data_IF_938019958057
#
_entry.id   IF_938019958057
#
_cell.length_a   1.000
_cell.length_b   1.000
_cell.length_c   1.000
_cell.angle_alpha   90.00
_cell.angle_beta   90.00
_cell.angle_gamma   90.00
#
_symmetry.space_group_name_H-M   'P 1'
#
loop_
_entity.id
_entity.type
_entity.pdbx_description
1 polymer ?
#
# COMPACT_ATOMS: atom_id res chain seq x y z
N UNK A 1 4.60 -7.19 18.88
CA UNK A 1 5.50 -5.76 17.62
C UNK A 1 4.90 -4.52 18.73
N UNK A 2 5.92 -3.85 18.47
CA UNK A 2 6.05 -2.33 19.14
C UNK A 2 5.95 -1.34 17.56
N UNK A 3 5.09 -0.30 17.62
CA UNK A 3 4.74 1.02 16.62
C UNK A 3 4.92 2.14 16.77
N UNK A 4 6.08 2.12 16.23
CA UNK A 4 6.86 4.04 16.61
C UNK A 4 5.92 5.19 15.47
N UNK A 5 5.26 5.75 15.76
CA UNK A 5 4.33 6.65 14.84
C UNK A 5 5.61 7.56 14.88
N UNK A 6 5.99 8.36 13.71
CA UNK A 6 6.80 9.24 13.00
C UNK A 6 5.42 10.16 12.03
N UNK A 7 5.60 11.58 12.31
CA UNK A 7 5.52 12.68 12.34
C UNK A 7 6.22 13.88 11.54
N UNK A 8 6.50 13.59 10.68
CA UNK A 8 7.72 14.20 9.81
C UNK A 8 7.15 15.14 8.53
N UNK A 9 7.25 16.31 8.94
CA UNK A 9 6.51 17.45 7.59
C UNK A 9 7.33 17.24 6.39
N UNK A 10 8.66 16.99 6.14
CA UNK A 10 9.49 16.58 4.84
C UNK A 10 8.43 15.55 4.52
N UNK A 11 8.43 14.16 5.03
CA UNK A 11 7.74 13.70 4.55
C UNK A 11 6.39 13.44 3.82
N UNK A 12 5.62 14.19 4.39
CA UNK A 12 4.32 14.67 3.76
C UNK A 12 4.92 15.85 3.06
N UNK A 13 5.71 16.34 2.64
CA UNK A 13 6.31 17.72 1.87
C UNK A 13 6.47 16.86 0.58
N UNK A 14 7.65 15.87 0.50
CA UNK A 14 6.95 15.09 -0.30
C UNK A 14 6.39 14.08 -0.78
N UNK A 15 6.00 13.25 -0.13
CA UNK A 15 4.56 12.76 -0.07
C UNK A 15 3.70 14.00 -0.95
N UNK A 16 3.14 15.18 -0.73
CA UNK A 16 2.37 15.87 -1.10
C UNK A 16 3.02 16.34 -2.77
N UNK A 17 4.52 16.73 -3.09
CA UNK A 17 4.63 17.02 -4.15
C UNK A 17 4.84 15.77 -4.99
N UNK A 18 5.28 14.53 -4.54
CA UNK A 18 5.49 13.45 -5.65
C UNK A 18 4.13 12.94 -5.78
N UNK A 19 3.10 12.91 -5.00
CA UNK A 19 1.57 12.79 -4.99
C UNK A 19 0.85 13.96 -6.35
N UNK A 20 0.98 15.19 -6.34
CA UNK A 20 0.45 15.97 -7.15
C UNK A 20 1.46 16.42 -8.89
N UNK A 21 2.44 15.03 -8.90
CA UNK A 21 2.91 14.72 -10.10
C UNK A 21 2.37 13.58 -11.04
N UNK A 22 1.39 12.75 -11.03
CA UNK A 22 0.92 11.77 -11.09
C UNK A 22 2.12 10.72 -11.79
N UNK A 23 3.14 10.93 -11.12
CA UNK A 23 4.01 9.89 -11.71
C UNK A 23 4.22 8.24 -11.61
N UNK A 24 3.47 7.55 -10.51
CA UNK A 24 2.96 6.67 -10.31
C UNK A 24 1.57 6.22 -10.31
N UNK A 25 1.34 5.15 -10.90
CA UNK A 25 0.05 4.63 -10.48
C UNK A 25 -0.34 4.60 -8.91
N UNK A 26 0.33 4.48 -8.15
CA UNK A 26 -0.23 5.03 -6.73
C UNK A 26 -0.25 5.91 -5.94
N UNK A 27 0.01 6.78 -6.96
CA UNK A 27 -0.39 8.63 -6.80
C UNK A 27 -2.10 8.30 -6.62
N UNK A 28 -2.70 8.95 -5.77
CA UNK A 28 -4.23 9.66 -5.06
C UNK A 28 -4.66 10.68 -6.23
N UNK A 29 -5.14 10.68 -7.18
CA UNK A 29 -5.68 11.93 -8.06
C UNK A 29 -6.71 12.77 -7.11
N UNK A 30 -7.60 11.90 -6.14
CA UNK A 30 -8.76 12.49 -5.22
C UNK A 30 -7.98 13.17 -4.94
N UNK A 31 -6.62 13.58 -3.42
CA UNK A 31 -5.88 13.59 -2.66
C UNK A 31 -5.15 14.95 -3.49
N UNK A 32 -4.86 15.19 -5.22
CA UNK A 32 -4.34 16.44 -5.67
C UNK A 32 -5.97 17.40 -6.06
N UNK A 33 -7.12 16.73 -6.42
CA UNK A 33 -8.10 17.33 -6.53
C UNK A 33 -8.96 17.77 -5.40
N UNK A 34 -8.72 17.19 -4.16
CA UNK A 34 -8.93 17.58 -2.68
C UNK A 34 -8.05 19.31 -2.26
N UNK A 35 -7.09 18.68 -2.50
CA UNK A 35 -5.66 19.92 -1.80
C UNK A 35 -6.08 21.24 -3.21
N UNK A 36 -6.50 20.86 -4.37
CA UNK A 36 -6.47 21.83 -5.29
C UNK A 36 -7.50 22.73 -5.26
N UNK A 37 -8.56 22.18 -4.47
CA UNK A 37 -10.18 22.55 -3.81
C UNK A 37 -9.60 23.42 -3.02
N UNK A 38 -9.03 22.85 -1.91
CA UNK A 38 -8.33 23.64 -1.15
C UNK A 38 -7.41 25.02 -1.23
N UNK A 39 -6.70 24.96 -2.24
CA UNK A 39 -5.50 25.86 -2.38
C UNK A 39 -5.37 26.83 -3.53
N UNK A 40 -6.46 26.75 -4.63
CA UNK A 40 -6.63 27.00 -6.08
C UNK A 40 -6.20 26.15 -7.06
N UNK A 41 -6.06 26.50 -8.40
CA UNK A 41 -5.43 25.89 -9.28
C UNK A 41 -3.48 26.09 -9.36
N UNK A 42 -3.00 25.03 -9.79
CA UNK A 42 -1.31 25.18 -9.68
C UNK A 42 -1.13 26.47 -10.84
N UNK A 43 -0.31 27.25 -10.18
CA UNK A 43 0.45 28.01 -11.21
C UNK A 43 1.18 27.86 -12.01
N UNK A 44 1.42 28.84 -13.50
CA UNK A 44 2.28 27.87 -14.46
C UNK A 44 3.33 27.65 -13.95
N UNK A 45 4.38 28.23 -12.93
CA UNK A 45 5.62 28.01 -12.62
C UNK A 45 5.82 26.37 -11.55
N UNK A 46 4.27 26.03 -10.93
CA UNK A 46 4.42 25.11 -10.81
C UNK A 46 4.22 23.83 -11.00
N UNK A 47 3.19 24.12 -12.66
CA UNK A 47 2.99 22.90 -13.50
C UNK A 47 4.82 22.58 -14.01
N UNK A 48 5.14 23.64 -14.78
CA UNK A 48 6.35 23.43 -14.82
C UNK A 48 7.49 22.74 -14.30
N UNK A 49 7.55 22.71 -12.63
CA UNK A 49 8.40 22.19 -11.95
C UNK A 49 7.66 20.83 -11.37
N UNK A 50 6.80 20.83 -11.66
CA UNK A 50 5.96 19.34 -11.36
C UNK A 50 6.38 18.59 -12.55
N UNK A 51 5.90 18.83 -13.42
CA UNK A 51 6.50 18.37 -14.87
C UNK A 51 8.40 18.26 -15.16
N UNK A 52 8.93 18.77 -14.54
CA UNK A 52 10.34 18.69 -14.11
C UNK A 52 10.39 17.55 -13.28
N UNK A 53 10.10 17.34 -11.86
CA UNK A 53 10.46 16.85 -10.94
C UNK A 53 9.59 15.30 -11.33
N UNK A 54 8.55 14.84 -11.99
CA UNK A 54 8.21 13.94 -12.34
C UNK A 54 9.22 12.92 -13.67
N UNK A 55 9.89 13.73 -14.46
CA UNK A 55 10.69 12.98 -15.56
C UNK A 55 11.89 12.52 -13.78
N UNK A 56 12.61 13.36 -13.15
CA UNK A 56 13.49 12.98 -11.82
C UNK A 56 12.43 11.51 -11.29
N UNK A 57 11.35 11.31 -10.66
CA UNK A 57 10.94 10.74 -10.22
C UNK A 57 10.81 9.32 -10.53
N UNK A 58 10.90 9.28 -12.09
CA UNK A 58 10.45 8.42 -12.79
C UNK A 58 12.10 7.87 -12.95
N UNK A 59 13.07 8.56 -13.21
CA UNK A 59 14.24 7.82 -13.16
C UNK A 59 14.61 6.89 -11.70
N UNK A 60 14.56 7.95 -10.79
CA UNK A 60 14.91 7.24 -9.45
C UNK A 60 13.87 6.53 -8.76
N UNK A 61 12.43 6.58 -8.92
CA UNK A 61 11.34 5.69 -8.68
C UNK A 61 11.35 5.98 -7.44
N UNK A 62 11.25 4.91 -6.15
CA UNK A 62 10.92 5.08 -4.80
C UNK A 62 12.21 4.76 -4.02
N UNK A 63 13.47 5.50 -4.67
CA UNK A 63 14.64 5.32 -3.96
C UNK A 63 14.76 6.79 -3.44
N UNK A 64 14.02 7.67 -4.09
CA UNK A 64 13.97 9.23 -3.40
C UNK A 64 13.23 8.82 -2.17
N UNK A 65 12.08 8.65 -2.63
CA UNK A 65 11.21 8.32 -1.44
C UNK A 65 11.79 7.60 0.19
N UNK A 66 12.66 6.99 0.02
CA UNK A 66 13.31 6.68 0.95
C UNK A 66 14.38 7.99 1.99
N UNK A 67 14.61 8.31 0.93
CA UNK A 67 15.21 9.82 1.74
C UNK A 67 14.56 10.24 2.42
N UNK A 68 13.26 10.84 2.07
CA UNK A 68 12.11 11.91 2.72
C UNK A 68 11.59 11.34 3.55
N UNK A 69 11.55 10.36 4.06
CA UNK A 69 10.59 9.09 4.99
C UNK A 69 11.41 9.06 5.85
N UNK A 70 12.67 8.48 5.62
CA UNK A 70 13.67 8.30 6.82
C UNK A 70 14.59 9.11 7.59
N UNK A 71 15.29 9.96 7.21
CA UNK A 71 16.14 11.08 7.26
C UNK A 71 15.03 12.11 7.86
N UNK A 72 16.31 12.84 9.27
CA UNK A 72 16.02 14.67 9.46
C UNK A 72 15.93 15.38 8.18
N UNK A 73 15.93 16.24 8.40
CA UNK A 73 16.36 17.82 6.94
C UNK A 73 17.24 17.50 6.63
N UNK A 74 18.10 17.80 7.72
CA UNK A 74 20.42 18.11 7.17
C UNK A 74 20.63 17.16 6.93
N UNK A 75 19.87 15.52 6.86
CA UNK A 75 20.59 14.69 6.24
C UNK A 75 19.70 14.38 4.55
N UNK A 76 18.41 14.80 4.89
CA UNK A 76 18.13 14.41 3.03
C UNK A 76 18.79 15.31 2.20
N UNK A 77 19.50 16.70 2.45
CA UNK A 77 19.47 17.36 1.14
C UNK A 77 20.94 16.69 1.08
N UNK A 78 21.82 16.32 1.71
CA UNK A 78 23.44 15.96 2.14
C UNK A 78 23.33 14.34 1.32
N UNK A 79 22.11 13.75 1.40
CA UNK A 79 21.92 11.99 1.10
C UNK A 79 21.61 12.57 -0.60
N UNK A 80 20.69 13.01 -0.65
CA UNK A 80 19.97 13.59 -1.93
C UNK A 80 21.37 13.93 -3.17
N UNK A 81 22.23 14.76 -2.74
CA UNK A 81 23.23 15.31 -3.09
C UNK A 81 24.22 14.18 -3.55
N UNK A 82 24.36 13.53 -3.10
CA UNK A 82 25.26 12.01 -3.48
C UNK A 82 24.52 11.40 -4.19
N UNK A 83 23.08 10.88 -4.45
CA UNK A 83 22.18 9.96 -5.19
C UNK A 83 21.84 10.56 -6.75
N UNK A 84 21.78 12.10 -6.44
CA UNK A 84 21.27 12.61 -8.16
C UNK A 84 22.20 13.20 -8.74
N UNK A 85 22.59 13.83 -10.01
CA UNK A 85 23.20 14.41 -10.61
C UNK A 85 22.87 15.95 -9.74
N UNK A 86 24.09 17.08 -9.84
CA UNK A 86 23.63 18.01 -8.97
C UNK A 86 23.22 19.01 -9.87
N UNK A 87 22.69 19.07 -11.34
CA UNK A 87 21.67 19.90 -12.23
C UNK A 87 20.02 19.39 -11.50
N UNK A 88 20.08 17.82 -11.46
CA UNK A 88 18.92 17.43 -10.72
C UNK A 88 18.24 17.61 -9.30
N UNK A 89 19.49 17.73 -8.52
CA UNK A 89 19.71 18.28 -6.95
C UNK A 89 18.94 19.72 -6.86
N UNK A 90 19.64 20.47 -8.46
CA UNK A 90 19.25 21.78 -7.83
C UNK A 90 17.91 22.37 -8.53
N UNK A 91 17.07 20.75 -9.14
CA UNK A 91 15.94 21.15 -9.67
C UNK A 91 15.41 20.36 -8.54
N UNK A 92 15.66 19.60 -7.75
CA UNK A 92 14.49 19.17 -6.52
C UNK A 92 14.17 20.01 -5.07
N UNK A 93 15.72 20.86 -5.34
CA UNK A 93 15.38 22.25 -4.31
C UNK A 93 14.72 23.15 -4.86
N UNK A 94 14.34 23.41 -6.07
CA UNK A 94 13.77 24.54 -6.53
C UNK A 94 12.43 24.29 -6.43
N UNK A 95 12.37 22.93 -6.99
CA UNK A 95 10.63 22.20 -6.81
C UNK A 95 9.83 22.36 -5.29
N UNK A 96 10.73 22.25 -4.58
CA UNK A 96 10.15 21.88 -2.98
C UNK A 96 10.20 23.60 -2.05
N UNK A 97 10.74 24.50 -2.71
CA UNK A 97 10.83 25.97 -2.74
C UNK A 97 9.83 26.39 -3.41
N UNK A 98 9.36 26.30 -4.40
CA UNK A 98 8.25 26.61 -4.85
C UNK A 98 7.03 25.92 -4.94
N UNK A 99 6.64 24.81 -3.76
CA UNK A 99 5.88 24.40 -3.74
C UNK A 99 5.39 24.72 -2.13
N UNK A 100 6.16 25.24 -1.63
CA UNK A 100 6.74 25.25 0.14
C UNK A 100 5.47 26.01 0.30
N UNK A 101 5.06 27.37 0.04
CA UNK A 101 3.63 28.03 0.02
C UNK A 101 2.42 27.09 0.28
N UNK A 102 2.26 26.64 -0.85
CA UNK A 102 1.36 25.81 -0.83
C UNK A 102 1.10 24.69 -0.11
N UNK A 103 2.15 24.06 0.34
CA UNK A 103 2.10 22.95 1.27
C UNK A 103 2.07 23.74 2.91
N UNK A 104 2.90 24.76 3.14
CA UNK A 104 2.56 25.39 4.59
C UNK A 104 0.98 25.47 4.73
N UNK A 105 0.24 26.03 3.83
CA UNK A 105 -1.16 26.02 3.81
C UNK A 105 -2.02 24.56 4.54
N UNK A 106 -1.65 24.22 3.67
CA UNK A 106 -2.47 22.52 3.96
C UNK A 106 -1.32 21.69 4.88
N UNK A 107 -0.70 22.13 5.67
CA UNK A 107 0.52 21.51 7.03
C UNK A 107 -0.31 22.29 8.01
N UNK A 108 0.07 23.59 8.02
CA UNK A 108 -0.58 24.43 9.06
C UNK A 108 -2.58 23.63 9.68
N UNK A 109 -3.10 23.51 8.99
CA UNK A 109 -4.29 22.61 8.89
C UNK A 109 -4.35 21.63 9.26
N UNK A 110 -3.84 20.72 8.78
CA UNK A 110 -3.82 19.17 9.19
C UNK A 110 -2.62 18.90 10.18
N UNK A 111 -1.76 19.39 10.67
CA UNK A 111 -0.87 18.38 11.67
C UNK A 111 -0.96 18.43 12.95
N UNK A 112 -2.10 19.49 13.23
CA UNK A 112 -2.72 19.00 14.89
C UNK A 112 -4.18 18.23 14.48
N UNK A 113 -4.28 17.84 13.57
CA UNK A 113 -5.41 16.66 12.66
C UNK A 113 -4.84 15.75 12.88
N UNK A 114 -3.49 15.36 12.43
CA UNK A 114 -2.68 14.33 11.97
C UNK A 114 -2.29 13.49 13.05
N UNK A 115 -1.76 14.36 13.76
CA UNK A 115 -1.26 14.34 15.57
C UNK A 115 -2.36 13.42 16.27
N UNK A 116 -3.80 14.51 16.62
CA UNK A 116 -4.69 13.35 16.84
C UNK A 116 -5.40 12.09 16.45
N UNK A 117 -5.33 11.96 14.99
CA UNK A 117 -5.57 10.76 14.41
C UNK A 117 -4.34 9.80 14.90
N UNK A 118 -3.13 10.11 15.03
CA UNK A 118 -1.76 9.13 15.28
C UNK A 118 -2.20 8.77 16.55
N UNK A 119 -2.34 9.65 17.38
CA UNK A 119 -2.54 9.03 18.88
C UNK A 119 -4.21 8.21 18.96
N UNK A 120 -5.04 8.21 18.28
CA UNK A 120 -6.12 7.16 18.24
C UNK A 120 -5.91 5.68 17.69
N UNK A 121 -5.00 6.14 16.37
CA UNK A 121 -4.46 4.74 15.45
C UNK A 121 -3.48 4.01 16.90
N UNK A 122 -2.40 4.36 17.32
CA UNK A 122 -2.18 3.94 18.45
C UNK A 122 -2.79 3.11 19.52
N UNK A 123 -4.00 3.92 19.95
CA UNK A 123 -4.27 3.29 20.92
C UNK A 123 -5.55 2.36 20.92
N UNK A 124 -5.84 2.39 19.69
CA UNK A 124 -6.79 1.13 18.84
C UNK A 124 -5.34 -0.08 18.69
N UNK A 125 -4.62 0.65 17.75
CA UNK A 125 -3.85 -0.47 17.74
C UNK A 125 -3.25 -1.68 18.52
N UNK A 126 -2.75 -1.30 19.89
CA UNK A 126 -2.89 -2.03 20.75
C UNK A 126 -4.07 -2.48 21.40
N UNK A 127 -5.16 -2.37 21.09
CA UNK A 127 -6.26 -3.59 21.23
C UNK A 127 -5.90 -4.92 21.25
N UNK A 128 -6.31 -6.15 22.08
CA UNK A 128 -6.42 -6.87 21.97
C UNK A 128 -6.84 -7.91 20.83
N UNK A 129 -7.38 -7.51 20.03
CA UNK A 129 -8.43 -8.12 18.96
C UNK A 129 -7.23 -7.48 17.59
N UNK A 130 -6.59 -6.63 17.92
CA UNK A 130 -5.17 -6.03 16.69
C UNK A 130 -4.17 -6.79 17.14
N UNK A 131 -3.31 -7.24 18.18
CA UNK A 131 -2.28 -7.83 18.76
C UNK A 131 -2.95 -8.93 18.31
N UNK A 132 -4.29 -9.75 18.23
CA UNK A 132 -4.46 -10.62 17.88
C UNK A 132 -4.01 -11.36 16.81
N UNK A 133 -4.83 -10.26 15.62
CA UNK A 133 -4.62 -10.51 13.98
C UNK A 133 -3.21 -10.52 13.81
N UNK A 134 -2.44 -9.66 14.19
CA UNK A 134 -0.95 -9.24 14.04
C UNK A 134 -0.04 -10.62 14.50
N UNK A 135 -0.81 -11.52 15.56
CA UNK A 135 0.31 -12.76 15.78
C UNK A 135 -0.40 -14.09 15.37
N UNK A 136 -1.54 -13.87 14.47
CA UNK A 136 -2.20 -14.89 13.90
C UNK A 136 -0.80 -14.80 12.65
N UNK A 137 -0.83 -13.41 11.55
CA UNK A 137 -0.36 -13.49 11.03
C UNK A 137 1.38 -13.88 11.11
N UNK A 138 1.79 -13.28 12.42
CA UNK A 138 3.33 -13.28 12.09
C UNK A 138 3.27 -15.48 12.38
N UNK A 139 2.53 -15.81 12.65
CA UNK A 139 2.39 -17.37 13.21
C UNK A 139 2.02 -18.20 11.33
N UNK A 140 1.71 -17.46 10.84
CA UNK A 140 1.26 -17.96 9.62
C UNK A 140 2.56 -18.19 8.87
N UNK A 141 3.59 -16.84 8.93
CA UNK A 141 4.36 -16.63 8.10
C UNK A 141 5.97 -16.98 8.86
N UNK A 142 5.35 -17.97 9.60
CA UNK A 142 6.47 -19.05 10.52
C UNK A 142 7.44 -18.15 11.12
N UNK A 143 7.26 -16.82 11.41
CA UNK A 143 8.56 -16.00 11.85
C UNK A 143 8.04 -15.78 13.43
N UNK A 144 8.94 -16.72 14.40
CA UNK A 144 9.02 -17.26 15.56
C UNK A 144 9.72 -15.82 16.04
N UNK A 145 10.40 -15.18 15.26
CA UNK A 145 11.15 -13.87 16.05
C UNK A 145 10.13 -12.41 15.44
N UNK A 146 9.15 -12.31 16.01
CA UNK A 146 8.19 -11.38 15.38
C UNK A 146 9.15 -9.70 14.97
N UNK A 147 8.46 -9.28 13.99
CA UNK A 147 8.65 -7.69 14.22
C UNK A 147 9.17 -7.23 15.55
N UNK A 148 10.44 -6.73 15.88
CA UNK A 148 10.57 -6.14 17.13
C UNK A 148 9.51 -4.96 17.14
N UNK A 149 9.97 -4.05 16.33
CA UNK A 149 9.47 -2.65 16.36
C UNK A 149 9.52 -2.35 14.55
N UNK A 150 8.14 -1.74 14.34
CA UNK A 150 8.05 -1.04 13.19
C UNK A 150 7.88 0.76 12.88
N UNK A 151 8.56 1.23 12.42
CA UNK A 151 8.33 2.24 12.21
C UNK A 151 7.40 3.09 11.12
N UNK A 152 6.25 3.33 11.18
CA UNK A 152 4.97 4.18 10.65
C UNK A 152 5.06 5.48 10.79
N UNK A 153 5.47 5.76 9.40
CA UNK A 153 5.75 7.15 9.39
C UNK A 153 4.02 7.83 8.48
N UNK A 154 3.61 8.63 8.98
CA UNK A 154 2.21 8.68 9.41
C UNK A 154 1.97 10.51 8.02
N UNK A 155 1.52 9.84 7.32
CA UNK A 155 1.16 10.75 5.81
C UNK A 155 -0.61 11.44 6.25
N UNK A 156 -0.55 12.93 5.68
CA UNK A 156 -1.70 13.21 5.40
C UNK A 156 -2.79 12.79 4.60
N UNK A 157 -3.67 12.71 4.92
CA UNK A 157 -4.52 12.11 3.99
C UNK A 157 -6.11 13.28 4.13
N UNK A 158 -6.24 13.73 2.41
CA UNK A 158 -7.32 14.96 2.46
C UNK A 158 -8.67 14.18 2.74
N UNK A 159 -8.59 13.16 2.53
CA UNK A 159 -10.10 11.85 2.57
C UNK A 159 -10.56 12.47 3.51
N UNK A 160 -11.95 12.26 3.68
CA UNK A 160 -12.40 12.25 5.17
C UNK A 160 -14.05 11.43 4.56
N UNK A 161 -14.77 10.24 4.92
CA UNK A 161 -15.56 9.36 4.54
C UNK A 161 -15.68 9.19 3.22
N UNK A 162 -16.87 7.70 3.10
CA UNK A 162 -17.06 7.27 1.53
C UNK A 162 -16.47 7.12 0.25
N UNK A 163 -14.96 6.78 0.52
CA UNK A 163 -14.52 6.38 -0.74
C UNK A 163 -13.59 5.18 0.43
N UNK A 164 -13.96 3.98 -0.91
CA UNK A 164 -12.55 2.94 -0.39
C UNK A 164 -11.18 2.86 -0.21
N UNK A 165 -10.68 4.20 -0.39
CA UNK A 165 -8.94 4.50 -0.37
C UNK A 165 -8.60 5.14 0.37
N UNK A 166 -9.29 5.21 1.44
CA UNK A 166 -8.67 6.64 2.52
C UNK A 166 -7.36 5.99 3.43
N UNK A 167 -6.52 4.92 3.82
CA UNK A 167 -5.61 4.52 3.64
C UNK A 167 -4.81 3.64 2.89
N UNK A 168 -3.78 3.99 2.19
CA UNK A 168 -2.66 3.87 1.80
C UNK A 168 -1.51 3.23 2.53
N UNK A 169 -0.55 1.92 2.00
CA UNK A 169 0.61 2.28 2.66
C UNK A 169 1.66 1.66 1.87
N UNK A 170 2.83 1.81 1.97
CA UNK A 170 4.21 1.13 1.36
C UNK A 170 5.17 0.96 2.42
N UNK A 171 6.01 0.31 2.76
CA UNK A 171 7.21 -0.60 2.62
C UNK A 171 7.97 0.19 1.96
N UNK A 172 8.84 1.08 3.34
CA UNK A 172 10.13 2.05 2.67
C UNK A 172 11.53 1.43 2.86
N UNK A 173 11.13 0.43 3.81
CA UNK A 173 12.54 -0.47 4.17
C UNK A 173 11.65 -1.52 5.01
N UNK A 174 13.35 -2.75 5.69
CA UNK A 174 12.58 -3.35 6.41
C UNK A 174 11.99 -3.10 7.59
N UNK A 175 11.95 -1.82 8.15
CA UNK A 175 11.81 -1.37 9.58
C UNK A 175 10.40 -0.31 9.81
N UNK A 176 10.04 0.07 8.21
CA UNK A 176 9.81 1.56 8.33
C UNK A 176 8.24 1.32 7.22
N UNK A 177 7.51 1.74 7.36
CA UNK A 177 6.03 1.76 5.77
C UNK A 177 5.15 3.20 6.65
N UNK A 178 4.77 3.98 5.43
CA UNK A 178 4.34 4.43 5.12
C UNK A 178 2.26 4.47 5.77
N UNK A 179 2.00 5.47 6.39
CA UNK A 179 0.36 5.02 6.46
C UNK A 179 -0.28 6.51 6.06
N UNK A 180 -1.21 6.91 5.39
CA UNK A 180 -2.19 7.91 4.96
C UNK A 180 -2.57 7.27 6.11
N UNK A 181 -3.00 8.20 6.49
CA UNK A 181 -3.92 8.32 7.47
C UNK A 181 -5.23 9.39 7.58
N UNK A 182 -6.47 8.59 7.08
CA UNK A 182 -7.92 9.47 6.75
C UNK A 182 -8.64 10.17 8.25
N UNK A 183 -9.04 10.78 8.00
CA UNK A 183 -10.01 11.48 9.07
C UNK A 183 -11.56 10.64 9.29
N UNK A 184 -11.21 9.79 10.09
CA UNK A 184 -12.43 8.35 10.85
C UNK A 184 -13.10 8.33 11.85
N UNK A 185 -14.28 8.60 11.62
CA UNK A 185 -15.00 8.37 12.86
C UNK A 185 -14.69 6.97 13.57
N UNK A 186 -14.82 6.86 14.90
CA UNK A 186 -14.86 5.38 15.67
C UNK A 186 -15.91 4.26 15.58
N UNK A 187 -15.60 3.30 15.44
CA UNK A 187 -16.02 1.95 14.72
C UNK A 187 -16.68 2.59 13.65
N UNK A 188 -15.80 2.81 12.75
CA UNK A 188 -15.95 2.96 11.31
C UNK A 188 -15.24 1.85 10.83
N UNK A 189 -15.64 1.23 9.61
CA UNK A 189 -15.06 0.13 8.64
C UNK A 189 -13.87 0.53 7.72
N UNK A 190 -13.64 2.25 7.61
CA UNK A 190 -12.28 2.32 6.84
C UNK A 190 -11.41 2.78 8.07
N UNK A 191 -11.43 2.16 9.31
CA UNK A 191 -10.91 2.43 10.53
C UNK A 191 -10.18 1.44 10.52
N UNK A 192 -10.86 0.04 10.65
CA UNK A 192 -10.11 -1.16 10.59
C UNK A 192 -9.87 -1.91 9.11
N UNK A 193 -10.16 -0.95 8.36
CA UNK A 193 -9.72 -1.47 6.63
C UNK A 193 -8.06 -0.97 6.78
N UNK A 194 -8.12 0.47 7.85
CA UNK A 194 -6.63 1.31 8.12
C UNK A 194 -5.80 0.10 8.70
N UNK A 195 -6.35 -0.95 10.14
CA UNK A 195 -5.44 -1.49 10.22
C UNK A 195 -5.19 -2.63 9.51
N UNK A 196 -5.95 -3.20 8.76
CA UNK A 196 -6.24 -4.14 8.17
C UNK A 196 -4.87 -3.30 6.51
N UNK A 197 -4.72 -2.57 6.20
CA UNK A 197 -3.77 -1.76 5.34
C UNK A 197 -2.21 -2.20 6.40
N UNK A 198 -2.03 -1.65 7.34
CA UNK A 198 -1.15 -1.91 8.74
C UNK A 198 -0.62 -3.16 8.23
N UNK A 199 -1.47 -4.04 8.54
CA UNK A 199 -1.14 -5.64 8.52
C UNK A 199 -0.75 -6.31 6.96
N UNK A 200 -1.39 -5.97 6.26
CA UNK A 200 -0.37 -5.99 4.77
C UNK A 200 0.52 -5.68 4.41
N UNK A 201 0.98 -4.42 5.40
CA UNK A 201 2.36 -3.68 4.58
C UNK A 201 3.53 -4.87 5.74
N UNK A 202 2.56 -5.44 7.13
CA UNK A 202 3.54 -5.65 7.54
C UNK A 202 3.78 -7.58 7.56
N UNK A 203 2.82 -8.38 6.74
CA UNK A 203 2.63 -8.91 5.97
C UNK A 203 3.83 -9.46 4.69
N UNK A 204 3.62 -7.82 4.07
CA UNK A 204 5.09 -7.90 3.01
C UNK A 204 6.23 -8.08 3.45
N UNK A 205 6.57 -7.34 4.79
CA UNK A 205 7.68 -7.78 5.50
C UNK A 205 8.46 -8.75 5.94
N UNK A 206 7.15 -9.80 6.55
CA UNK A 206 7.15 -11.16 6.99
C UNK A 206 7.70 -11.78 5.72
N UNK A 207 6.62 -11.58 4.43
CA UNK A 207 7.05 -12.34 3.72
C UNK A 207 8.60 -12.47 2.61
N UNK A 208 8.76 -10.96 2.42
CA UNK A 208 10.44 -10.79 2.42
C UNK A 208 11.64 -11.48 3.08
N UNK A 209 10.87 -11.45 4.62
CA UNK A 209 11.87 -12.18 5.56
C UNK A 209 12.39 -13.88 5.41
N UNK A 210 11.02 -14.13 5.02
CA UNK A 210 11.25 -15.60 4.56
C UNK A 210 11.93 -15.93 3.29
N UNK A 211 12.27 -14.88 2.50
CA UNK A 211 12.76 -15.74 0.97
C UNK A 211 11.38 -16.06 0.44
N UNK A 212 10.01 -15.99 0.54
CA UNK A 212 9.19 -16.68 -0.08
C UNK A 212 9.37 -16.37 -1.32
N UNK A 213 9.49 -15.30 -1.73
CA UNK A 213 9.80 -14.91 -3.45
C UNK A 213 10.54 -15.86 -3.95
N UNK A 214 11.49 -16.22 -3.58
CA UNK A 214 12.15 -17.58 -4.39
C UNK A 214 11.37 -18.56 -4.27
N UNK A 215 11.07 -18.97 -3.71
CA UNK A 215 9.80 -19.98 -3.43
C UNK A 215 8.88 -19.86 -4.67
N UNK A 216 8.14 -18.62 -4.70
CA UNK A 216 6.80 -18.62 -5.76
C UNK A 216 7.81 -18.82 -7.27
N UNK A 217 9.03 -17.62 -7.66
CA UNK A 217 9.58 -17.97 -8.63
C UNK A 217 10.02 -19.34 -9.26
N UNK A 218 10.19 -20.17 -8.19
CA UNK A 218 10.73 -21.39 -8.10
C UNK A 218 9.68 -22.39 -8.41
N UNK A 219 8.19 -21.94 -8.22
CA UNK A 219 6.96 -22.80 -8.25
C UNK A 219 6.55 -22.28 -9.91
N UNK A 220 6.66 -20.81 -10.42
CA UNK A 220 6.73 -20.43 -11.59
C UNK A 220 7.11 -21.05 -12.26
N UNK A 221 8.72 -21.61 -12.86
CA UNK A 221 9.00 -22.02 -13.38
C UNK A 221 8.76 -23.17 -13.56
N UNK A 222 8.77 -24.18 -12.49
CA UNK A 222 7.95 -25.72 -12.03
C UNK A 222 6.71 -25.84 -12.89
N UNK A 223 5.74 -24.69 -12.77
CA UNK A 223 4.65 -24.78 -13.61
C UNK A 223 4.71 -24.07 -15.33
N UNK A 224 5.82 -23.67 -15.21
CA UNK A 224 5.84 -23.09 -16.98
C UNK A 224 4.91 -22.18 -17.11
N UNK A 225 4.74 -21.19 -15.84
CA UNK A 225 4.11 -20.43 -15.87
C UNK A 225 4.89 -18.94 -16.45
N UNK A 226 4.62 -17.68 -17.43
CA UNK A 226 4.63 -16.45 -18.04
C UNK A 226 5.47 -15.94 -16.38
N UNK A 227 6.85 -15.54 -16.52
CA UNK A 227 6.88 -14.32 -15.69
C UNK A 227 6.53 -13.06 -15.62
N UNK A 228 5.52 -12.93 -16.38
CA UNK A 228 4.59 -11.64 -16.69
C UNK A 228 3.28 -11.30 -16.57
N UNK A 229 2.77 -10.81 -16.17
CA UNK A 229 1.04 -10.67 -16.43
C UNK A 229 0.84 -10.17 -18.29
N UNK A 230 -0.58 -10.58 -18.24
CA UNK A 230 -1.26 -10.54 -19.45
C UNK A 230 -1.19 -9.08 -19.91
N UNK A 231 -0.62 -8.08 -20.85
CA UNK A 231 -0.54 -6.64 -21.13
C UNK A 231 -1.95 -6.35 -21.31
N UNK A 232 -3.32 -6.85 -21.10
CA UNK A 232 -4.28 -6.22 -20.59
C UNK A 232 -4.72 -6.23 -19.49
N UNK A 233 -3.89 -6.50 -18.19
CA UNK A 233 -4.09 -6.20 -17.09
C UNK A 233 -3.33 -5.15 -16.42
N UNK A 234 -4.23 -4.06 -15.83
CA UNK A 234 -3.75 -2.59 -15.25
C UNK A 234 -4.06 -2.45 -13.79
N UNK A 235 -3.12 -2.44 -13.23
CA UNK A 235 -1.77 -2.22 -13.23
C UNK A 235 -0.82 -3.61 -13.65
N UNK A 236 0.17 -3.13 -14.28
CA UNK A 236 1.33 -4.47 -14.28
C UNK A 236 2.33 -4.69 -13.93
N UNK A 237 1.59 -6.09 -12.97
CA UNK A 237 2.78 -6.76 -12.19
C UNK A 237 3.86 -7.84 -13.27
N UNK A 238 4.84 -8.07 -12.39
CA UNK A 238 5.54 -9.57 -12.62
C UNK A 238 4.32 -10.78 -11.90
N UNK A 239 4.53 -11.80 -12.85
CA UNK A 239 3.89 -13.11 -11.83
C UNK A 239 4.15 -13.43 -10.68
N UNK A 240 5.06 -13.21 -10.18
CA UNK A 240 5.64 -13.11 -8.35
C UNK A 240 5.39 -12.20 -7.87
N UNK A 241 4.77 -10.78 -8.28
CA UNK A 241 4.28 -10.07 -7.24
C UNK A 241 2.67 -9.95 -7.42
N UNK A 242 2.29 -10.39 -8.66
CA UNK A 242 0.60 -10.65 -8.47
C UNK A 242 0.38 -11.79 -7.69
N UNK A 243 1.55 -13.00 -7.37
CA UNK A 243 1.04 -14.21 -6.72
C UNK A 243 1.47 -13.67 -4.78
N UNK A 244 2.40 -12.79 -4.37
CA UNK A 244 2.91 -12.10 -3.36
C UNK A 244 1.61 -11.12 -2.81
N UNK A 245 1.33 -10.62 -3.73
CA UNK A 245 -0.05 -9.26 -3.58
C UNK A 245 -1.53 -10.70 -2.85
N UNK A 246 -1.78 -11.56 -3.64
CA UNK A 246 -2.80 -12.40 -3.54
C UNK A 246 -2.43 -13.27 -2.62
N UNK A 247 -1.90 -13.36 -2.02
CA UNK A 247 -1.19 -14.63 -0.37
C UNK A 247 -1.86 -14.01 0.79
N UNK A 248 -0.94 -12.27 0.38
CA UNK A 248 -1.10 -11.34 1.37
C UNK A 248 -3.20 -10.58 1.63
N UNK A 249 -3.64 -10.60 0.48
CA UNK A 249 -4.94 -10.12 0.25
C UNK A 249 -5.70 -11.11 0.58
N UNK A 250 -5.66 -12.63 0.92
CA UNK A 250 -6.02 -13.64 1.30
C UNK A 250 -6.43 -13.30 2.65
N UNK A 251 -5.26 -12.96 3.72
CA UNK A 251 -5.26 -12.51 4.84
C UNK A 251 -5.65 -11.04 5.09
N UNK A 252 -5.35 -10.22 4.32
CA UNK A 252 -5.50 -8.65 5.06
C UNK A 252 -5.31 -7.68 3.95
N UNK A 253 -6.20 -6.61 3.84
CA UNK A 253 -6.90 -6.18 5.00
C UNK A 253 -8.21 -6.60 4.38
N UNK A 254 -8.57 -7.57 3.37
CA UNK A 254 -10.38 -7.73 3.47
C UNK A 254 -10.35 -9.05 3.50
N UNK A 255 -9.32 -10.05 3.57
CA UNK A 255 -8.79 -11.26 3.47
C UNK A 255 -9.53 -12.11 5.18
N UNK A 256 -9.24 -13.17 5.35
CA UNK A 256 -9.71 -14.17 6.49
C UNK A 256 -9.39 -13.95 7.86
N UNK A 257 -8.49 -13.22 7.78
CA UNK A 257 -7.50 -12.39 9.38
C UNK A 257 -8.96 -11.46 9.79
N UNK A 258 -8.93 -10.65 8.46
CA UNK A 258 -9.93 -9.34 8.57
C UNK A 258 -11.27 -9.81 9.11
N UNK A 259 -11.78 -10.70 8.42
CA UNK A 259 -13.05 -11.10 8.44
C UNK A 259 -13.21 -11.99 10.23
N UNK A 260 -11.87 -12.13 10.15
CA UNK A 260 -11.92 -13.18 12.00
C UNK A 260 -11.99 -11.90 12.80
N UNK A 261 -11.36 -10.92 12.50
CA UNK A 261 -10.61 -9.91 13.77
C UNK A 261 -11.96 -8.41 13.58
N UNK A 262 -11.93 -8.18 12.57
CA UNK A 262 -12.78 -7.08 12.59
C UNK A 262 -14.29 -6.82 12.51
N UNK A 263 -14.53 -6.23 13.22
CA UNK A 263 -16.04 -5.73 13.67
C UNK A 263 -17.14 -5.64 12.25
N UNK A 264 -16.98 -4.23 12.16
CA UNK A 264 -17.42 -4.21 10.75
C UNK A 264 -17.06 -5.02 9.67
N UNK A 265 -16.63 -5.99 9.55
CA UNK A 265 -16.29 -6.96 8.33
C UNK A 265 -15.63 -6.48 7.37
N UNK A 266 -15.08 -5.74 7.13
CA UNK A 266 -14.54 -4.92 5.68
C UNK A 266 -14.83 -6.37 4.23
N UNK A 267 -14.46 -7.36 4.18
CA UNK A 267 -14.62 -8.39 3.63
C UNK A 267 -16.32 -8.42 2.77
N UNK A 268 -17.38 -8.25 4.19
CA UNK A 268 -18.50 -8.06 3.53
C UNK A 268 -18.75 -7.08 2.57
N UNK A 269 -18.08 -6.10 2.67
CA UNK A 269 -18.22 -4.65 2.22
C UNK A 269 -17.57 -4.52 0.52
N UNK A 270 -16.38 -5.52 0.56
CA UNK A 270 -15.45 -5.51 -0.55
C UNK A 270 -15.87 -6.44 -1.19
N UNK A 271 -16.56 -7.73 -0.68
CA UNK A 271 -17.57 -8.58 -1.60
C UNK A 271 -18.95 -8.66 -1.49
N UNK A 272 -19.49 -7.41 -1.22
CA UNK A 272 -21.29 -6.69 -1.34
C UNK A 272 -21.17 -7.44 -2.93
N UNK A 273 -22.83 -7.80 -2.96
CA UNK A 273 -23.10 -7.91 -4.58
C UNK A 273 -22.55 -7.31 -5.88
N UNK A 274 -22.94 -5.72 -5.35
CA UNK A 274 -22.37 -4.89 -6.68
C UNK A 274 -21.18 -4.80 -6.68
N UNK A 275 -20.09 -5.12 -5.96
CA UNK A 275 -18.93 -5.08 -5.59
C UNK A 275 -18.20 -6.49 -6.60
N UNK A 276 -19.27 -7.58 -6.14
CA UNK A 276 -18.75 -8.81 -6.99
C UNK A 276 -19.58 -9.10 -9.02
N UNK A 277 -20.42 -8.56 -8.97
CA UNK A 277 -21.07 -7.78 -10.68
C UNK A 277 -19.50 -7.03 -11.07
N UNK A 278 -19.80 -6.13 -10.50
CA UNK A 278 -18.20 -5.47 -11.04
C UNK A 278 -17.12 -5.98 -11.15
N UNK A 279 -16.55 -7.29 -10.37
CA UNK A 279 -15.89 -7.68 -10.27
C UNK A 279 -15.77 -8.70 -11.33
N UNK A 280 -16.92 -9.75 -11.53
CA UNK A 280 -17.05 -10.57 -12.85
C UNK A 280 -17.61 -10.01 -13.80
N UNK A 281 -18.06 -8.92 -14.01
CA UNK A 281 -17.21 -7.48 -15.50
C UNK A 281 -16.25 -7.55 -16.14
N UNK A 282 -15.12 -7.63 -15.03
CA UNK A 282 -13.90 -7.36 -15.26
C UNK A 282 -13.32 -8.55 -15.94
N UNK A 283 -13.56 -9.79 -14.90
CA UNK A 283 -12.97 -10.94 -15.49
C UNK A 283 -13.86 -10.81 -17.13
N UNK A 284 -14.94 -10.79 -17.62
CA UNK A 284 -15.91 -10.82 -18.57
C UNK A 284 -14.75 -10.15 -19.66
N UNK A 285 -14.63 -9.16 -19.49
CA UNK A 285 -13.80 -7.52 -19.99
C UNK A 285 -12.15 -8.64 -20.10
N UNK A 286 -11.07 -8.85 -19.35
CA UNK A 286 -9.89 -9.78 -19.36
C UNK A 286 -10.19 -11.04 -20.21
N UNK A 287 -11.01 -11.70 -20.21
CA UNK A 287 -11.33 -12.72 -20.99
C UNK A 287 -11.49 -12.09 -22.49
N UNK A 288 -11.81 -11.01 -22.84
CA UNK A 288 -12.34 -10.79 -23.87
C UNK A 288 -10.95 -10.35 -24.17
N UNK A 289 -9.68 -10.27 -24.14
CA UNK A 289 -8.83 -9.60 -24.36
C UNK A 289 -8.52 -8.03 -24.26
N UNK A 290 -9.79 -7.40 -23.21
CA UNK A 290 -9.89 -5.67 -23.52
C UNK A 290 -8.91 -5.57 -21.57
N UNK A 291 -8.53 -4.60 -21.95
CA UNK A 291 -8.10 -3.67 -20.99
C UNK A 291 -9.02 -3.61 -19.64
N UNK A 292 -8.58 -4.66 -18.72
CA UNK A 292 -9.31 -4.75 -17.03
C UNK A 292 -7.95 -4.64 -16.02
N UNK A 293 -8.97 -4.58 -14.80
CA UNK A 293 -8.20 -3.84 -13.68
C UNK A 293 -7.08 -5.26 -13.11
N UNK A 294 -6.34 -5.78 -13.15
CA UNK A 294 -5.65 -6.43 -12.11
C UNK A 294 -5.76 -6.93 -10.59
N UNK A 295 -6.22 -5.38 -9.93
CA UNK A 295 -6.50 -5.61 -8.36
C UNK A 295 -7.96 -6.23 -8.44
N UNK A 296 -8.71 -5.90 -9.39
CA UNK A 296 -9.88 -6.55 -9.54
C UNK A 296 -10.49 -7.76 -9.70
N UNK A 297 -9.56 -8.39 -10.26
CA UNK A 297 -8.82 -9.69 -10.82
C UNK A 297 -8.30 -10.65 -9.51
N UNK A 298 -7.32 -9.86 -8.79
CA UNK A 298 -6.77 -10.51 -7.88
C UNK A 298 -8.05 -10.85 -6.40
N UNK A 299 -9.29 -9.84 -6.46
CA UNK A 299 -10.39 -9.97 -5.80
C UNK A 299 -11.32 -11.24 -5.97
N UNK A 300 -11.00 -11.00 -7.13
CA UNK A 300 -12.22 -12.55 -7.66
C UNK A 300 -11.19 -13.91 -7.17
N UNK A 301 -10.17 -14.24 -7.45
CA UNK A 301 -9.35 -15.05 -6.57
C UNK A 301 -9.04 -15.17 -5.35
N UNK A 302 -9.20 -14.32 -4.75
CA UNK A 302 -9.18 -14.02 -3.44
C UNK A 302 -10.61 -14.76 -3.02
N UNK A 303 -11.48 -13.97 -3.43
CA UNK A 303 -12.65 -14.85 -3.20
C UNK A 303 -12.90 -15.84 -3.19
N UNK A 304 -12.50 -16.94 -4.52
CA UNK A 304 -12.80 -17.95 -4.74
C UNK A 304 -11.70 -18.79 -3.78
N UNK A 305 -10.75 -18.56 -3.44
CA UNK A 305 -9.52 -18.88 -2.73
C UNK A 305 -10.01 -18.86 -0.97
N UNK A 306 -10.87 -18.98 -0.15
CA UNK A 306 -10.90 -18.00 1.03
C UNK A 306 -11.52 -18.76 1.60
N UNK A 307 -12.34 -20.18 1.13
CA UNK A 307 -12.18 -21.22 2.10
C UNK A 307 -11.21 -22.15 2.46
N UNK A 308 -10.68 -22.27 1.63
CA UNK A 308 -8.94 -22.73 1.48
C UNK A 308 -7.91 -22.35 2.47
N UNK A 309 -7.69 -20.74 2.42
CA UNK A 309 -6.78 -19.95 3.10
C UNK A 309 -7.82 -20.22 4.98
N UNK A 310 -8.68 -19.93 4.94
CA UNK A 310 -9.98 -20.24 6.18
C UNK A 310 -9.31 -21.41 6.86
N UNK A 311 -9.47 -22.78 6.04
CA UNK A 311 -8.93 -23.71 6.82
C UNK A 311 -7.66 -23.66 7.31
N UNK A 312 -6.81 -23.74 6.32
CA UNK A 312 -5.39 -23.52 6.49
C UNK A 312 -5.18 -22.34 8.13
N UNK A 313 -6.00 -21.96 8.30
CA UNK A 313 -5.44 -20.69 9.40
C UNK A 313 -6.03 -21.43 10.43
N UNK A 314 -6.95 -22.18 10.56
CA UNK A 314 -8.22 -22.73 11.64
C UNK A 314 -7.11 -23.55 11.77
N UNK A 315 -6.43 -24.49 11.23
CA UNK A 315 -5.63 -25.48 11.27
C UNK A 315 -4.48 -24.99 11.74
N UNK A 316 -4.12 -24.05 11.99
CA UNK A 316 -2.73 -23.33 12.46
C UNK A 316 -1.80 -23.92 11.79
N UNK A 317 -1.72 -23.81 10.77
CA UNK A 317 -0.81 -24.46 9.08
C UNK A 317 -0.37 -22.97 8.61
N UNK A 318 1.05 -23.19 8.70
CA UNK A 318 1.87 -21.95 8.09
C UNK A 318 2.12 -22.05 6.38
N UNK A 319 2.46 -20.77 6.15
CA UNK A 319 2.53 -20.93 5.03
C UNK A 319 3.81 -21.95 4.30
N UNK A 320 3.80 -22.62 3.15
CA UNK A 320 4.69 -23.64 3.01
C UNK A 320 4.54 -23.78 1.38
N UNK A 321 5.68 -24.67 0.72
CA UNK A 321 5.53 -24.06 -0.68
C UNK A 321 4.18 -25.40 -1.25
N UNK A 322 3.69 -25.86 -0.62
CA UNK A 322 2.58 -26.52 -1.21
C UNK A 322 1.71 -25.63 -0.99
N UNK A 323 0.57 -24.80 -0.41
CA UNK A 323 -0.29 -23.95 -0.38
C UNK A 323 -0.04 -22.91 -1.19
N UNK A 324 1.17 -22.47 -1.25
CA UNK A 324 1.77 -21.00 -2.51
C UNK A 324 1.91 -22.19 -4.21
N UNK A 325 1.94 -23.31 -3.70
CA UNK A 325 2.04 -23.93 -5.37
C UNK A 325 0.05 -23.82 -5.82
N UNK A 326 -0.44 -24.61 -4.86
CA UNK A 326 -1.92 -24.28 -5.02
C UNK A 326 -2.65 -23.36 -5.31
N UNK A 327 -2.27 -22.10 -4.76
CA UNK A 327 -2.85 -20.79 -5.23
C UNK A 327 -2.48 -20.46 -6.43
N UNK A 328 -0.76 -20.78 -6.79
CA UNK A 328 -0.03 -20.13 -8.07
C UNK A 328 -1.20 -21.23 -9.24
N UNK A 329 -1.27 -22.82 -9.04
CA UNK A 329 -2.08 -23.04 -9.96
C UNK A 329 -3.55 -22.70 -10.12
N UNK A 330 -3.77 -22.48 -9.26
CA UNK A 330 -5.52 -22.04 -8.98
C UNK A 330 -5.46 -20.60 -10.03
N UNK A 331 -4.48 -19.62 -9.71
CA UNK A 331 -3.98 -18.31 -10.80
C UNK A 331 -4.09 -18.53 -11.75
N UNK A 332 -3.04 -19.22 -11.95
CA UNK A 332 -2.95 -19.95 -13.45
C UNK A 332 -4.11 -20.53 -14.34
N UNK A 333 -5.06 -20.88 -13.18
CA UNK A 333 -5.87 -21.29 -14.48
C UNK A 333 -6.86 -20.34 -14.70
N UNK A 334 -6.92 -19.46 -14.36
CA UNK A 334 -7.87 -17.85 -14.29
C UNK A 334 -7.18 -16.86 -15.35
N UNK A 335 -6.07 -16.89 -14.85
CA UNK A 335 -5.23 -16.08 -16.01
C UNK A 335 -4.84 -16.49 -17.54
N UNK A 336 -4.20 -17.84 -17.14
CA UNK A 336 -3.45 -18.31 -18.69
C UNK A 336 -4.03 -19.27 -19.02
N UNK A 337 -5.22 -20.53 -18.41
CA UNK A 337 -6.07 -21.04 -19.16
C UNK A 337 -7.86 -20.65 -19.21
#
# INVERSE_FOLDING_TARGET
MKFNFIISKWANFYFFASNLTEWHFSCRKDYNLTRIKETGPPTEKELVSLNEFKKILLKYKFDLAKIFYIHNEKEIWQKLEKIVKKSEFEKIESVFKILKPRFELIWKKSEKQLNKRVILFKSLLNKTEYQNLLNNLCLFFDNKKSIEEIGIIALISPLSGEAITAAGGANIDNKHITLEIPDLKINNWELEYSFGIIAHEIAHLLFKRLNNIKIINKIIFDLKIPKKMPKNLIPQYSTAEFITELIIELLVPFGYLSQKYFKNKPTNIVFSKSNLKNIGENYKTFKNNKTASSIKLRKLIVWQLYPLISFYIESNKKIDKNIIKEFTKFTSKIIWK
#
